data_IF_514770843969
#
_entry.id   IF_514770843969
#
_cell.length_a   1.000
_cell.length_b   1.000
_cell.length_c   1.000
_cell.angle_alpha   90.00
_cell.angle_beta   90.00
_cell.angle_gamma   90.00
#
_symmetry.space_group_name_H-M   'P 1'
#
loop_
_entity.id
_entity.type
_entity.pdbx_description
1 polymer ?
#
# COMPACT_ATOMS: atom_id res chain seq x y z
N UNK A 1 21.72 16.98 32.97
CA UNK A 1 21.77 15.29 32.48
C UNK A 1 19.82 15.45 32.77
N UNK A 2 19.20 16.12 33.61
CA UNK A 2 17.95 15.97 33.40
C UNK A 2 17.48 16.09 32.35
N UNK A 3 17.97 17.32 30.94
CA UNK A 3 16.85 18.44 30.11
C UNK A 3 17.92 16.96 29.05
N UNK A 4 18.92 16.19 29.07
CA UNK A 4 19.10 14.81 27.77
C UNK A 4 17.72 14.10 28.12
N UNK A 5 17.19 13.24 29.44
CA UNK A 5 16.52 12.30 29.88
C UNK A 5 14.93 12.59 29.47
N UNK A 6 14.44 14.18 29.14
CA UNK A 6 13.19 14.50 28.83
C UNK A 6 13.55 14.59 27.49
N UNK A 7 14.55 15.12 26.55
CA UNK A 7 14.32 14.82 25.40
C UNK A 7 14.46 13.24 24.35
N UNK A 8 15.22 12.44 25.19
CA UNK A 8 15.56 11.27 25.02
C UNK A 8 14.10 10.34 24.84
N UNK A 9 13.31 11.13 25.60
CA UNK A 9 12.08 10.41 26.29
C UNK A 9 11.08 10.44 25.09
N UNK A 10 11.23 12.57 25.07
CA UNK A 10 10.30 12.71 24.09
C UNK A 10 10.69 12.45 22.44
N UNK A 11 11.68 11.70 22.47
CA UNK A 11 12.18 11.06 20.92
C UNK A 11 11.78 9.67 20.43
N UNK A 12 11.74 8.69 22.06
CA UNK A 12 11.26 7.52 22.11
C UNK A 12 9.79 7.67 21.77
N UNK A 13 9.05 8.81 22.49
CA UNK A 13 7.62 8.60 22.24
C UNK A 13 7.35 9.13 20.99
N UNK A 14 8.07 9.96 19.88
CA UNK A 14 7.50 10.31 19.02
C UNK A 14 7.89 9.20 17.92
N UNK A 15 9.06 8.45 18.02
CA UNK A 15 8.91 7.36 17.30
C UNK A 15 8.11 6.12 17.53
N UNK A 16 7.74 5.62 18.66
CA UNK A 16 6.45 4.87 18.69
C UNK A 16 5.15 5.56 18.14
N UNK A 17 4.80 6.44 18.15
CA UNK A 17 3.89 7.36 17.53
C UNK A 17 4.05 6.75 15.89
N UNK A 18 5.04 7.47 15.09
CA UNK A 18 5.32 7.11 13.94
C UNK A 18 5.28 5.67 13.69
N UNK A 19 5.66 4.66 14.29
CA UNK A 19 5.59 3.42 14.06
C UNK A 19 4.32 3.08 13.84
N UNK A 20 3.44 3.64 14.91
CA UNK A 20 2.21 2.88 15.19
C UNK A 20 0.71 3.54 13.63
N UNK A 21 1.85 5.09 13.21
CA UNK A 21 1.23 5.54 11.80
C UNK A 21 1.77 5.37 10.87
N UNK A 22 2.53 4.47 10.74
CA UNK A 22 3.66 4.50 9.18
C UNK A 22 2.87 3.21 8.40
N UNK A 23 2.02 2.25 8.80
CA UNK A 23 1.03 1.69 8.07
C UNK A 23 0.13 2.68 7.40
N UNK A 24 -0.52 3.75 8.21
CA UNK A 24 -1.20 4.45 7.23
C UNK A 24 -1.04 5.37 6.37
N UNK A 25 0.14 6.25 6.98
CA UNK A 25 0.72 7.38 5.85
C UNK A 25 1.40 6.48 4.97
N UNK A 26 1.61 5.00 4.60
CA UNK A 26 2.69 4.35 3.79
C UNK A 26 1.71 3.40 2.65
N UNK A 27 0.35 2.99 3.43
CA UNK A 27 -0.92 2.41 2.46
C UNK A 27 -1.30 3.17 1.24
N UNK A 28 -1.63 4.30 1.25
CA UNK A 28 -2.14 5.05 0.64
C UNK A 28 -0.96 5.32 -0.60
N UNK A 29 0.22 5.99 -0.38
CA UNK A 29 1.51 6.04 -1.21
C UNK A 29 1.55 4.85 -2.20
N UNK A 30 1.99 3.48 -1.05
CA UNK A 30 2.31 2.18 -1.93
C UNK A 30 1.31 1.98 -2.93
N UNK A 31 -0.20 2.09 -2.33
CA UNK A 31 -1.27 1.71 -3.53
C UNK A 31 -1.13 2.87 -4.73
N UNK A 32 -0.93 3.77 -4.67
CA UNK A 32 -0.70 4.92 -6.25
C UNK A 32 0.42 4.55 -6.69
N UNK A 33 1.30 3.99 -5.76
CA UNK A 33 3.06 3.61 -6.74
C UNK A 33 2.42 2.27 -7.94
N UNK A 34 2.12 1.35 -7.20
CA UNK A 34 1.76 0.13 -7.11
C UNK A 34 0.83 0.43 -8.46
N UNK A 35 -0.53 0.99 -8.32
CA UNK A 35 -1.51 0.77 -9.69
C UNK A 35 -0.89 1.97 -10.41
N UNK A 36 0.23 2.91 -10.91
CA UNK A 36 0.78 3.53 -11.86
C UNK A 36 1.65 2.92 -11.68
N UNK A 37 2.35 1.85 -11.92
CA UNK A 37 3.77 1.35 -11.97
C UNK A 37 2.87 -0.26 -13.02
N UNK A 38 2.20 -1.11 -12.21
CA UNK A 38 1.57 -2.03 -13.07
C UNK A 38 0.94 -1.37 -14.49
N UNK A 39 -0.17 0.04 -14.44
CA UNK A 39 -0.57 0.83 -15.44
C UNK A 39 0.62 0.57 -16.56
N UNK A 40 1.79 1.16 -16.00
CA UNK A 40 2.80 1.18 -17.07
C UNK A 40 3.23 0.21 -17.75
N UNK A 41 3.40 -1.17 -17.17
CA UNK A 41 3.94 -2.55 -17.33
C UNK A 41 3.07 -2.79 -18.50
N UNK A 42 1.58 -3.13 -17.94
CA UNK A 42 0.63 -3.88 -18.49
C UNK A 42 0.12 -3.20 -20.27
N UNK A 43 0.22 -2.03 -20.39
CA UNK A 43 -0.78 -1.02 -20.99
C UNK A 43 -2.18 -0.98 -21.12
N UNK A 44 -2.56 -1.33 -19.64
CA UNK A 44 -4.10 -1.27 -19.49
C UNK A 44 -4.14 -0.42 -17.81
N UNK A 45 -5.56 -0.36 -17.55
CA UNK A 45 -5.83 0.10 -16.11
C UNK A 45 -6.45 -0.76 -15.28
N UNK A 46 -5.22 -0.95 -14.16
CA UNK A 46 -5.29 -1.83 -13.22
C UNK A 46 -6.16 -1.23 -12.46
N UNK A 47 -6.98 -1.72 -11.64
CA UNK A 47 -7.73 -1.11 -10.86
C UNK A 47 -8.20 -2.77 -9.58
N UNK A 48 -7.77 -2.06 -8.29
CA UNK A 48 -8.28 -2.92 -6.78
C UNK A 48 -9.00 -2.47 -6.37
N UNK A 49 -10.10 -3.31 -5.84
CA UNK A 49 -11.15 -3.25 -4.44
C UNK A 49 -9.93 -2.92 -3.19
N UNK A 50 -9.48 -3.95 -2.75
CA UNK A 50 -9.35 -3.77 -1.81
C UNK A 50 -7.42 -4.34 -1.26
N UNK A 51 -6.81 -3.58 -1.09
CA UNK A 51 -5.38 -4.09 -0.97
C UNK A 51 -5.00 -3.71 0.93
N UNK A 52 -4.24 -5.21 1.05
CA UNK A 52 -4.16 -5.09 2.73
C UNK A 52 -2.58 -5.49 2.58
N UNK A 53 -2.16 -4.40 2.96
CA UNK A 53 -0.63 -4.06 3.59
C UNK A 53 -0.30 -5.04 5.17
N UNK A 54 0.12 -6.21 4.92
CA UNK A 54 1.07 -6.40 6.10
C UNK A 54 2.63 -6.31 6.33
N UNK A 55 2.81 -5.24 7.72
CA UNK A 55 4.01 -4.57 7.80
C UNK A 55 3.98 -5.23 8.95
N UNK A 56 3.50 -5.14 10.06
CA UNK A 56 3.67 -5.85 11.80
C UNK A 56 4.11 -7.52 11.74
N UNK A 57 4.08 -8.14 10.85
CA UNK A 57 4.23 -9.08 10.65
C UNK A 57 5.56 -9.60 10.04
N UNK A 58 5.70 -9.24 8.84
CA UNK A 58 6.64 -9.31 8.17
C UNK A 58 8.02 -8.58 8.32
N UNK A 59 7.68 -6.97 8.83
CA UNK A 59 9.33 -6.44 9.04
C UNK A 59 10.35 -7.22 8.86
N UNK A 60 11.29 -6.85 8.30
CA UNK A 60 11.46 -5.37 7.38
C UNK A 60 10.98 -5.52 6.08
N UNK A 61 10.18 -6.92 5.49
CA UNK A 61 9.91 -7.08 4.38
C UNK A 61 8.22 -6.95 4.20
N UNK A 62 8.08 -5.97 3.41
CA UNK A 62 6.16 -5.81 3.23
C UNK A 62 5.37 -6.55 2.43
N UNK A 63 4.57 -7.24 2.81
CA UNK A 63 3.86 -8.29 2.72
C UNK A 63 2.71 -7.35 1.44
N UNK A 64 2.41 -7.49 0.27
CA UNK A 64 1.06 -6.43 -0.49
C UNK A 64 0.16 -7.80 -0.34
N UNK A 65 -0.89 -7.59 0.01
CA UNK A 65 -1.93 -8.61 -0.46
C UNK A 65 -3.46 -7.72 -1.33
N UNK A 66 -3.48 -8.12 -2.30
CA UNK A 66 -4.07 -7.19 -3.46
C UNK A 66 -5.71 -8.44 -3.27
N UNK A 67 -7.19 -8.27 -3.05
CA UNK A 67 -7.93 -8.68 -3.63
C UNK A 67 -8.73 -8.17 -4.42
N UNK A 68 -9.41 -8.94 -5.48
CA UNK A 68 -10.36 -8.49 -6.36
C UNK A 68 -9.75 -7.65 -7.50
N UNK A 69 -8.62 -8.23 -8.26
CA UNK A 69 -8.00 -7.24 -9.36
C UNK A 69 -9.31 -7.02 -10.52
N UNK A 70 -9.37 -5.90 -10.66
CA UNK A 70 -10.14 -5.51 -12.45
C UNK A 70 -9.26 -5.12 -13.26
N UNK A 71 -9.01 -5.31 -14.40
CA UNK A 71 -8.27 -5.10 -15.26
C UNK A 71 -8.99 -3.92 -16.39
N UNK A 72 -9.00 -3.50 -16.37
CA UNK A 72 -9.55 -2.23 -17.49
C UNK A 72 -9.19 -2.27 -18.53
N UNK A 73 -9.48 -2.87 -19.75
CA UNK A 73 -8.72 -2.10 -21.40
C UNK A 73 -8.78 -0.38 -21.77
N UNK A 74 -7.69 -0.78 -21.81
CA UNK A 74 -7.74 0.76 -22.88
C UNK A 74 -7.38 0.88 -24.42
N UNK A 75 -7.90 2.25 -25.07
CA UNK A 75 -7.76 2.17 -26.10
C UNK A 75 -9.18 0.85 -27.06
N UNK A 76 -8.74 0.52 -27.61
CA UNK A 76 -10.04 -0.74 -28.47
C UNK A 76 -10.93 -1.11 -27.63
N UNK A 77 -10.25 -1.33 -26.29
CA UNK A 77 -11.20 -2.22 -25.15
C UNK A 77 -11.79 -1.10 -23.76
N UNK A 78 -11.36 0.25 -24.28
CA UNK A 78 -11.78 1.10 -23.84
C UNK A 78 -13.21 1.14 -23.07
N UNK A 79 -13.61 1.03 -21.79
CA UNK A 79 -14.67 0.78 -21.52
C UNK A 79 -15.12 -0.96 -21.54
N UNK A 80 -14.53 -1.58 -21.40
CA UNK A 80 -14.22 -2.91 -21.17
C UNK A 80 -13.53 -3.51 -20.13
N UNK A 81 -14.16 -4.64 -19.26
CA UNK A 81 -12.85 -5.03 -18.51
C UNK A 81 -12.29 -6.38 -18.76
N UNK A 82 -11.78 -6.53 -19.29
CA UNK A 82 -10.56 -7.66 -19.65
C UNK A 82 -10.70 -8.66 -18.90
N UNK A 83 -10.32 -8.13 -17.70
CA UNK A 83 -10.15 -9.64 -16.57
C UNK A 83 -10.74 -9.19 -14.97
N UNK A 84 -11.42 -9.84 -14.42
CA UNK A 84 -12.13 -9.66 -13.33
C UNK A 84 -11.83 -10.66 -12.54
N UNK A 85 -10.16 -10.90 -11.70
CA UNK A 85 -10.05 -12.04 -10.78
C UNK A 85 -10.71 -11.47 -9.40
N UNK A 86 -11.51 -12.56 -9.20
CA UNK A 86 -12.29 -12.44 -8.02
C UNK A 86 -11.66 -13.99 -7.09
N UNK A 87 -10.58 -13.46 -5.77
CA UNK A 87 -10.01 -14.29 -5.43
C UNK A 87 -11.24 -14.98 -4.34
N UNK A 88 -11.94 -15.64 -4.52
CA UNK A 88 -12.75 -16.49 -3.62
C UNK A 88 -11.95 -17.53 -2.30
N UNK A 89 -11.93 -16.67 -1.31
CA UNK A 89 -11.39 -17.50 -0.24
C UNK A 89 -12.83 -18.04 0.55
#
# INVERSE_FOLDING_TARGET
MKKVFKITGLVVLLLLVFVILSPFLFKGKILKLAKSEISNYVDAKVDFSDLDLTIFKSFPSFTISVSDISVLGIGRFEGDTLALIKIFM
#
